data_IF_488505041405
#
_entry.id   IF_488505041405
#
_cell.length_a   1.000
_cell.length_b   1.000
_cell.length_c   1.000
_cell.angle_alpha   90.00
_cell.angle_beta   90.00
_cell.angle_gamma   90.00
#
_symmetry.space_group_name_H-M   'P 1'
#
loop_
_entity.id
_entity.type
_entity.pdbx_description
1 polymer ?
#
# COMPACT_ATOMS: atom_id res chain seq x y z
N UNK A 1 -22.90 55.19 -64.53
CA UNK A 1 -23.82 54.23 -64.28
C UNK A 1 -25.51 54.93 -63.65
N UNK A 2 -25.48 56.10 -64.70
CA UNK A 2 -26.62 57.02 -64.43
C UNK A 2 -27.69 56.90 -64.78
N UNK A 3 -28.03 55.26 -65.54
CA UNK A 3 -29.33 54.96 -66.28
C UNK A 3 -30.54 54.63 -65.75
N UNK A 4 -30.08 53.90 -63.61
CA UNK A 4 -30.99 53.41 -63.58
C UNK A 4 -31.89 53.73 -62.09
N UNK A 5 -31.01 55.43 -61.59
CA UNK A 5 -31.98 56.14 -60.86
C UNK A 5 -33.16 57.21 -61.20
N UNK A 6 -33.61 57.41 -63.03
CA UNK A 6 -34.92 57.88 -63.32
C UNK A 6 -35.94 56.80 -63.52
N UNK A 7 -35.68 55.44 -63.22
CA UNK A 7 -36.43 54.53 -63.95
C UNK A 7 -37.44 54.33 -62.26
N UNK A 8 -36.79 54.75 -60.91
CA UNK A 8 -37.77 54.45 -59.94
C UNK A 8 -38.41 55.53 -59.89
N UNK A 9 -38.45 56.98 -59.98
CA UNK A 9 -39.07 58.25 -60.11
C UNK A 9 -40.12 57.77 -61.39
N UNK A 10 -40.05 57.68 -62.56
CA UNK A 10 -41.06 57.25 -63.37
C UNK A 10 -42.20 56.10 -62.93
N UNK A 11 -41.20 54.60 -62.19
CA UNK A 11 -41.93 53.78 -61.96
C UNK A 11 -42.83 54.39 -60.46
N UNK A 12 -42.81 55.24 -59.58
CA UNK A 12 -42.84 55.64 -58.84
C UNK A 12 -44.04 56.52 -58.42
N UNK A 13 -43.88 57.33 -59.83
CA UNK A 13 -45.01 58.61 -60.85
C UNK A 13 -46.38 57.40 -61.29
N UNK A 14 -45.82 56.28 -61.94
CA UNK A 14 -47.02 55.53 -62.40
C UNK A 14 -47.70 54.52 -61.47
N UNK A 15 -46.93 54.48 -60.32
CA UNK A 15 -47.68 53.84 -59.26
C UNK A 15 -48.73 54.40 -58.82
N UNK A 16 -48.30 55.79 -58.36
CA UNK A 16 -49.28 56.89 -58.09
C UNK A 16 -50.68 57.18 -58.33
N UNK A 17 -50.54 56.90 -60.08
CA UNK A 17 -51.26 57.41 -60.77
C UNK A 17 -52.19 56.04 -60.84
N UNK A 18 -51.93 54.80 -60.82
CA UNK A 18 -52.45 53.50 -60.63
C UNK A 18 -52.81 53.63 -59.20
N UNK A 19 -52.89 54.26 -58.37
CA UNK A 19 -53.56 54.63 -56.58
C UNK A 19 -54.56 54.75 -57.19
N UNK A 20 -54.60 56.20 -57.77
CA UNK A 20 -56.01 56.87 -57.92
C UNK A 20 -56.77 56.77 -58.83
N UNK A 21 -55.97 56.41 -60.21
CA UNK A 21 -57.05 55.70 -61.71
C UNK A 21 -57.83 54.36 -61.53
N UNK A 22 -57.48 53.54 -60.74
CA UNK A 22 -57.93 52.06 -60.72
C UNK A 22 -58.87 51.80 -59.63
N UNK A 23 -60.09 51.49 -60.14
CA UNK A 23 -61.28 51.45 -58.85
C UNK A 23 -60.75 49.99 -58.21
N UNK A 24 -61.30 49.85 -57.10
CA UNK A 24 -61.06 48.76 -56.42
C UNK A 24 -61.78 47.15 -57.09
N UNK A 25 -60.92 46.18 -56.83
CA UNK A 25 -61.45 45.15 -57.81
C UNK A 25 -61.45 44.20 -57.00
N UNK A 26 -61.72 42.64 -57.27
CA UNK A 26 -61.69 42.16 -56.30
C UNK A 26 -60.52 40.62 -56.47
N UNK A 27 -59.87 40.42 -55.58
CA UNK A 27 -58.70 39.44 -55.79
C UNK A 27 -59.16 37.76 -56.00
N UNK A 28 -58.38 37.66 -57.04
CA UNK A 28 -58.63 36.33 -57.75
C UNK A 28 -58.23 35.13 -56.16
N UNK A 29 -57.47 35.76 -55.53
CA UNK A 29 -57.60 34.75 -54.05
C UNK A 29 -58.14 34.87 -53.19
N UNK A 30 -58.94 35.60 -53.03
CA UNK A 30 -59.99 35.85 -51.69
C UNK A 30 -61.45 36.61 -52.09
N UNK A 31 -62.12 36.64 -51.54
CA UNK A 31 -63.81 37.13 -51.57
C UNK A 31 -63.93 38.57 -51.29
N UNK A 32 -62.41 39.22 -50.98
CA UNK A 32 -62.24 40.67 -50.51
C UNK A 32 -62.13 41.46 -51.61
N UNK A 33 -62.78 42.79 -51.66
CA UNK A 33 -62.53 43.88 -52.33
C UNK A 33 -61.23 44.35 -51.86
N UNK A 34 -60.32 44.17 -53.17
CA UNK A 34 -58.97 44.86 -53.01
C UNK A 34 -58.59 46.22 -53.90
N UNK A 35 -57.65 46.81 -53.36
CA UNK A 35 -56.97 48.06 -54.06
C UNK A 35 -55.93 47.83 -54.95
N UNK A 36 -55.28 48.19 -56.04
CA UNK A 36 -53.45 47.95 -56.20
C UNK A 36 -53.05 49.12 -55.58
N UNK A 37 -52.92 49.75 -54.62
CA UNK A 37 -52.34 50.07 -53.35
C UNK A 37 -51.85 48.86 -52.53
N UNK A 38 -52.76 48.95 -52.00
CA UNK A 38 -53.00 47.68 -51.29
C UNK A 38 -52.24 46.16 -51.94
N UNK A 39 -52.01 45.95 -52.93
CA UNK A 39 -51.56 44.73 -53.41
C UNK A 39 -49.95 45.20 -53.46
N UNK A 40 -49.42 46.49 -54.20
CA UNK A 40 -48.58 46.93 -54.52
C UNK A 40 -47.71 46.99 -52.81
N UNK A 41 -48.01 47.21 -51.87
CA UNK A 41 -47.81 47.40 -50.35
C UNK A 41 -47.56 45.98 -49.83
N UNK A 42 -48.57 45.04 -49.95
CA UNK A 42 -48.40 43.66 -50.05
C UNK A 42 -47.36 43.21 -50.53
N UNK A 43 -47.20 43.61 -51.80
CA UNK A 43 -45.93 42.49 -52.64
C UNK A 43 -44.52 43.25 -52.10
N UNK A 44 -44.16 44.48 -51.69
CA UNK A 44 -43.17 45.36 -51.34
C UNK A 44 -42.92 45.10 -49.94
N UNK A 45 -43.50 44.45 -49.19
CA UNK A 45 -43.60 44.01 -47.77
C UNK A 45 -43.07 42.52 -47.83
N UNK A 46 -43.39 41.88 -49.08
CA UNK A 46 -42.76 40.42 -49.33
C UNK A 46 -41.78 40.12 -49.71
N UNK A 47 -41.06 41.06 -50.50
CA UNK A 47 -40.00 41.46 -51.37
C UNK A 47 -38.92 42.14 -50.35
N UNK A 48 -39.61 42.83 -49.62
CA UNK A 48 -38.12 43.11 -48.01
C UNK A 48 -38.05 42.09 -47.17
N UNK A 49 -38.96 40.97 -46.98
CA UNK A 49 -38.82 39.76 -46.43
C UNK A 49 -37.95 38.86 -46.65
N UNK A 50 -38.45 38.14 -48.36
CA UNK A 50 -37.32 37.52 -48.76
C UNK A 50 -35.94 37.82 -49.60
N UNK A 51 -35.99 39.61 -49.20
CA UNK A 51 -34.60 39.38 -49.60
C UNK A 51 -33.61 39.43 -48.41
N UNK A 52 -34.14 38.84 -47.54
CA UNK A 52 -33.41 38.20 -46.66
C UNK A 52 -31.99 36.89 -46.80
N UNK A 53 -30.94 37.40 -46.78
CA UNK A 53 -29.72 36.00 -47.22
C UNK A 53 -30.18 34.80 -46.39
N UNK A 54 -30.45 33.62 -47.71
CA UNK A 54 -30.69 32.60 -46.71
C UNK A 54 -28.90 32.24 -46.66
N UNK A 55 -28.58 31.50 -45.09
CA UNK A 55 -27.26 31.49 -44.58
C UNK A 55 -26.86 30.57 -45.64
N UNK A 56 -27.22 29.13 -46.81
CA UNK A 56 -26.45 28.06 -47.23
C UNK A 56 -26.89 28.32 -48.38
N UNK A 57 -26.79 29.39 -48.85
CA UNK A 57 -26.28 29.26 -50.52
C UNK A 57 -25.45 30.34 -50.65
N UNK A 58 -24.05 30.54 -51.20
CA UNK A 58 -23.20 31.80 -52.17
C UNK A 58 -23.88 31.20 -53.82
N UNK A 59 -23.95 32.06 -54.74
CA UNK A 59 -23.52 33.21 -54.49
C UNK A 59 -24.53 33.93 -55.08
N UNK A 60 -25.71 34.37 -54.43
CA UNK A 60 -26.93 35.22 -54.97
C UNK A 60 -26.82 36.70 -53.53
N UNK A 61 -26.07 36.74 -53.27
CA UNK A 61 -26.19 37.32 -51.50
C UNK A 61 -26.09 38.77 -52.42
N UNK A 62 -25.27 39.20 -53.66
CA UNK A 62 -25.30 40.80 -54.17
C UNK A 62 -26.60 40.89 -54.35
N UNK A 63 -27.76 39.75 -55.19
CA UNK A 63 -28.76 40.10 -56.55
C UNK A 63 -29.68 40.48 -54.83
N UNK A 64 -29.79 39.81 -53.84
CA UNK A 64 -31.21 40.37 -53.02
C UNK A 64 -30.58 41.58 -51.79
N UNK A 65 -29.29 41.87 -51.80
CA UNK A 65 -29.05 43.25 -50.99
C UNK A 65 -29.67 44.26 -52.04
N UNK A 66 -29.14 44.63 -53.71
CA UNK A 66 -29.88 45.46 -54.56
C UNK A 66 -31.30 45.24 -54.78
N UNK A 67 -31.94 44.17 -54.49
CA UNK A 67 -33.40 44.35 -54.46
C UNK A 67 -34.28 44.93 -53.19
N UNK A 68 -33.63 44.64 -51.95
CA UNK A 68 -33.97 45.01 -50.82
C UNK A 68 -33.80 46.90 -50.93
N UNK A 69 -32.43 47.17 -51.24
CA UNK A 69 -32.60 48.69 -51.37
C UNK A 69 -33.58 49.61 -52.34
N UNK A 70 -33.70 48.81 -53.49
CA UNK A 70 -34.49 49.32 -54.98
C UNK A 70 -35.91 49.32 -54.48
N UNK A 71 -36.49 48.44 -53.59
CA UNK A 71 -37.58 48.19 -52.51
C UNK A 71 -37.96 49.58 -51.79
N UNK A 72 -36.80 49.75 -51.04
CA UNK A 72 -37.24 50.72 -49.99
C UNK A 72 -36.67 52.18 -50.90
N UNK A 73 -35.86 52.08 -52.02
CA UNK A 73 -35.81 53.44 -52.65
C UNK A 73 -37.44 53.91 -53.63
N UNK A 74 -37.91 52.55 -54.12
CA UNK A 74 -39.22 53.23 -55.31
C UNK A 74 -40.42 53.33 -53.71
N UNK A 75 -40.31 52.97 -52.80
CA UNK A 75 -41.03 53.07 -51.40
C UNK A 75 -41.01 54.61 -51.25
N UNK A 76 -39.72 55.43 -51.01
CA UNK A 76 -39.42 56.61 -50.84
C UNK A 76 -39.77 57.61 -51.99
N UNK A 77 -39.54 57.55 -52.94
CA UNK A 77 -39.89 57.91 -54.09
C UNK A 77 -41.59 57.97 -54.43
N UNK A 78 -42.66 56.89 -54.09
CA UNK A 78 -44.11 57.07 -53.83
C UNK A 78 -44.00 58.00 -52.76
N UNK A 79 -43.66 57.83 -51.11
CA UNK A 79 -43.98 58.68 -50.26
C UNK A 79 -43.66 60.07 -50.43
N UNK A 80 -42.84 60.72 -50.89
CA UNK A 80 -42.20 62.01 -51.59
C UNK A 80 -43.42 62.76 -52.40
N UNK A 81 -43.96 61.78 -53.16
CA UNK A 81 -44.98 62.27 -54.21
C UNK A 81 -46.20 62.53 -53.88
N UNK A 82 -46.30 64.34 -54.11
CA UNK A 82 -47.63 65.31 -53.45
C UNK A 82 -48.73 64.71 -52.91
N UNK A 83 -48.83 63.42 -54.54
CA UNK A 83 -50.47 63.39 -54.88
C UNK A 83 -50.82 62.06 -54.03
N UNK A 84 -49.97 61.67 -53.00
CA UNK A 84 -49.83 60.44 -52.08
C UNK A 84 -50.48 60.94 -50.77
N UNK A 85 -51.96 60.44 -50.36
CA UNK A 85 -52.11 60.60 -49.18
C UNK A 85 -51.57 60.41 -47.64
N UNK A 86 -52.13 60.67 -46.82
CA UNK A 86 -51.13 60.10 -45.53
C UNK A 86 -51.48 59.05 -44.71
N UNK A 87 -52.73 58.24 -45.39
CA UNK A 87 -52.90 56.96 -44.70
C UNK A 87 -52.23 56.08 -45.92
N UNK A 88 -51.63 56.44 -47.39
CA UNK A 88 -50.74 55.80 -48.05
C UNK A 88 -49.70 55.78 -47.26
N UNK A 89 -49.40 56.93 -46.88
CA UNK A 89 -47.80 57.46 -46.67
C UNK A 89 -47.69 56.31 -44.80
N UNK A 90 -48.87 56.59 -44.21
CA UNK A 90 -48.57 55.49 -43.07
C UNK A 90 -48.47 53.97 -42.84
N UNK A 91 -49.26 53.68 -43.86
CA UNK A 91 -49.22 52.50 -44.59
C UNK A 91 -47.60 51.99 -45.13
N UNK A 92 -47.14 52.98 -45.60
CA UNK A 92 -45.80 52.66 -46.73
C UNK A 92 -44.78 52.70 -45.05
N UNK A 93 -44.97 53.25 -43.88
CA UNK A 93 -43.70 53.07 -43.14
C UNK A 93 -44.23 52.35 -42.22
N UNK A 94 -45.61 51.71 -41.75
CA UNK A 94 -45.81 50.56 -41.27
C UNK A 94 -45.43 49.42 -42.14
N UNK A 95 -45.05 49.62 -43.27
CA UNK A 95 -44.45 48.08 -44.24
C UNK A 95 -43.05 48.09 -43.80
N UNK A 96 -42.57 49.19 -43.51
CA UNK A 96 -40.80 49.27 -43.44
C UNK A 96 -40.56 49.17 -42.13
N UNK A 97 -41.73 49.28 -41.17
CA UNK A 97 -41.62 49.39 -39.38
C UNK A 97 -41.64 47.66 -38.87
N UNK A 98 -42.28 46.83 -39.92
CA UNK A 98 -42.52 45.59 -39.43
C UNK A 98 -41.58 44.26 -39.85
N UNK A 99 -41.32 43.78 -38.32
CA UNK A 99 -39.91 42.92 -38.40
C UNK A 99 -39.81 41.91 -39.78
N UNK A 100 -38.89 42.58 -40.15
CA UNK A 100 -38.08 42.18 -41.00
C UNK A 100 -36.73 41.29 -40.77
N UNK A 101 -36.72 39.97 -40.98
CA UNK A 101 -35.49 39.14 -40.47
C UNK A 101 -34.01 39.48 -41.73
N UNK A 102 -33.15 39.47 -41.62
CA UNK A 102 -32.39 39.33 -39.38
C UNK A 102 -32.97 40.99 -39.39
N UNK A 103 -33.16 41.49 -38.18
CA UNK A 103 -33.43 42.50 -37.10
C UNK A 103 -32.77 43.71 -37.73
N UNK A 104 -31.14 43.41 -37.72
CA UNK A 104 -30.84 44.86 -38.71
C UNK A 104 -31.03 45.34 -39.61
N UNK A 105 -31.41 44.64 -40.12
CA UNK A 105 -32.12 45.24 -41.66
C UNK A 105 -33.58 46.00 -41.19
N UNK A 106 -34.09 46.10 -40.59
CA UNK A 106 -35.02 47.18 -40.39
C UNK A 106 -34.35 48.63 -40.19
N UNK A 107 -33.59 49.00 -39.20
CA UNK A 107 -32.90 49.84 -39.35
C UNK A 107 -32.15 49.92 -40.50
N UNK A 108 -31.64 48.91 -41.51
CA UNK A 108 -31.31 49.42 -42.85
C UNK A 108 -32.17 49.91 -43.62
N UNK A 109 -33.22 49.60 -43.46
CA UNK A 109 -34.62 50.00 -44.19
C UNK A 109 -34.76 51.65 -44.29
N UNK A 110 -34.84 51.29 -42.82
CA UNK A 110 -35.67 53.09 -42.37
C UNK A 110 -34.03 54.12 -42.52
N UNK A 111 -32.99 53.78 -42.02
CA UNK A 111 -31.74 54.71 -42.61
C UNK A 111 -31.78 54.98 -44.35
N UNK A 112 -32.02 54.14 -45.29
CA UNK A 112 -32.12 54.12 -46.62
C UNK A 112 -33.06 54.75 -46.86
N UNK A 113 -34.14 54.69 -46.36
CA UNK A 113 -35.73 55.19 -46.93
C UNK A 113 -35.43 57.05 -46.13
N UNK A 114 -35.25 56.99 -44.81
CA UNK A 114 -34.95 58.48 -44.23
C UNK A 114 -34.12 59.23 -45.16
N UNK A 115 -32.64 58.61 -45.34
CA UNK A 115 -31.16 59.13 -46.28
C UNK A 115 -32.47 59.62 -47.67
N UNK A 116 -33.16 58.84 -48.30
CA UNK A 116 -33.84 59.29 -49.70
C UNK A 116 -35.08 60.17 -49.45
N UNK A 117 -36.11 60.37 -48.35
CA UNK A 117 -36.84 61.47 -48.05
C UNK A 117 -36.77 62.91 -47.64
N UNK A 118 -35.57 62.59 -46.84
CA UNK A 118 -35.16 63.76 -46.14
C UNK A 118 -36.13 64.74 -44.79
N UNK A 119 -35.84 65.98 -44.90
CA UNK A 119 -36.38 66.43 -43.45
C UNK A 119 -38.16 66.65 -43.88
N UNK A 120 -38.53 65.08 -44.36
CA UNK A 120 -40.40 65.01 -44.16
C UNK A 120 -40.67 64.79 -42.58
N UNK A 121 -40.78 65.78 -41.81
CA UNK A 121 -41.20 65.38 -40.39
C UNK A 121 -42.24 65.18 -40.42
N UNK A 122 -42.43 63.77 -40.18
CA UNK A 122 -43.72 63.15 -39.34
C UNK A 122 -44.01 62.71 -37.76
N UNK A 123 -44.25 63.03 -37.15
CA UNK A 123 -44.69 63.19 -35.68
C UNK A 123 -44.68 61.68 -35.44
N UNK A 124 -45.02 61.10 -36.28
CA UNK A 124 -45.12 59.92 -35.23
C UNK A 124 -44.06 59.07 -35.65
N UNK A 125 -42.74 59.90 -36.14
CA UNK A 125 -41.35 58.91 -36.13
C UNK A 125 -40.66 59.94 -34.83
N UNK A 126 -41.09 60.96 -33.99
CA UNK A 126 -40.10 60.91 -32.84
C UNK A 126 -40.92 59.69 -31.39
N UNK A 127 -41.90 59.55 -31.64
CA UNK A 127 -42.68 58.49 -30.72
C UNK A 127 -41.84 57.04 -30.79
N UNK A 128 -41.32 56.51 -31.95
CA UNK A 128 -41.43 55.16 -32.25
C UNK A 128 -39.17 55.70 -31.55
N UNK A 129 -38.95 57.01 -31.60
CA UNK A 129 -37.10 56.98 -31.66
C UNK A 129 -37.16 56.63 -30.00
N UNK A 130 -38.43 57.29 -28.96
CA UNK A 130 -38.20 57.13 -27.80
C UNK A 130 -38.35 55.76 -27.46
N UNK A 131 -38.60 54.64 -28.35
CA UNK A 131 -38.44 53.17 -28.48
C UNK A 131 -36.81 52.47 -28.24
N UNK A 132 -36.29 53.25 -28.24
CA UNK A 132 -34.52 53.10 -28.70
C UNK A 132 -33.84 53.22 -27.51
N UNK A 133 -34.36 53.96 -25.89
CA UNK A 133 -33.79 53.45 -24.61
C UNK A 133 -34.06 52.94 -24.36
N UNK A 134 -35.11 52.23 -24.71
CA UNK A 134 -35.12 50.30 -24.33
C UNK A 134 -34.02 49.35 -24.97
N UNK A 135 -33.49 49.62 -26.03
CA UNK A 135 -32.84 48.98 -26.94
C UNK A 135 -31.21 49.26 -25.92
N UNK A 136 -30.57 50.33 -25.04
CA UNK A 136 -29.53 50.55 -24.66
C UNK A 136 -29.90 50.07 -23.23
N UNK A 137 -30.76 50.08 -22.81
CA UNK A 137 -30.92 49.06 -21.29
C UNK A 137 -30.99 47.68 -21.58
N UNK A 138 -31.62 47.10 -22.62
CA UNK A 138 -31.57 45.71 -23.37
C UNK A 138 -29.84 45.64 -23.28
N UNK A 139 -29.19 45.92 -24.11
CA UNK A 139 -28.18 45.74 -24.19
C UNK A 139 -27.01 45.53 -23.06
N UNK A 140 -27.23 46.72 -22.19
CA UNK A 140 -26.64 46.64 -21.57
C UNK A 140 -27.18 45.51 -19.89
N UNK A 141 -28.10 45.41 -20.13
CA UNK A 141 -28.43 44.45 -19.38
C UNK A 141 -28.32 42.82 -19.70
N UNK A 142 -28.11 42.79 -20.80
CA UNK A 142 -27.61 41.56 -21.63
C UNK A 142 -25.67 41.22 -21.61
N UNK A 143 -25.49 42.32 -21.54
CA UNK A 143 -23.74 42.97 -21.40
C UNK A 143 -23.79 42.48 -19.90
N UNK A 144 -24.06 42.97 -18.82
CA UNK A 144 -23.64 42.18 -17.59
C UNK A 144 -23.88 40.78 -17.40
N UNK A 145 -25.53 40.43 -17.62
CA UNK A 145 -25.46 38.88 -17.76
C UNK A 145 -24.05 38.31 -18.50
N UNK A 146 -23.86 38.16 -19.27
CA UNK A 146 -22.35 37.60 -20.12
C UNK A 146 -21.57 37.57 -19.52
N UNK A 147 -21.44 38.77 -18.37
CA UNK A 147 -20.32 38.65 -17.15
C UNK A 147 -20.20 38.25 -16.03
N UNK A 148 -21.84 38.14 -15.62
CA UNK A 148 -21.85 37.23 -14.53
C UNK A 148 -21.76 35.83 -14.94
N UNK A 149 -22.29 35.65 -16.15
CA UNK A 149 -21.90 33.52 -16.79
C UNK A 149 -20.38 33.81 -16.51
N UNK A 150 -19.55 34.54 -17.14
CA UNK A 150 -18.60 34.32 -17.18
C UNK A 150 -17.57 33.89 -15.74
N UNK A 151 -18.40 35.22 -15.16
CA UNK A 151 -17.41 34.88 -13.43
C UNK A 151 -18.15 33.78 -12.93
N UNK A 152 -18.97 33.28 -13.67
CA UNK A 152 -19.56 31.94 -12.33
C UNK A 152 -18.77 30.27 -12.85
N UNK A 153 -18.63 30.81 -14.47
CA UNK A 153 -18.06 29.73 -15.41
C UNK A 153 -16.60 29.74 -14.69
N UNK A 154 -15.65 30.64 -14.61
CA UNK A 154 -14.50 30.81 -14.11
C UNK A 154 -14.40 30.14 -12.70
N UNK A 155 -15.46 30.64 -11.85
CA UNK A 155 -15.85 30.31 -10.05
C UNK A 155 -15.87 28.58 -10.50
N UNK A 156 -16.59 28.10 -11.34
CA UNK A 156 -16.81 26.74 -11.47
C UNK A 156 -15.19 25.51 -12.06
N UNK A 157 -14.47 26.47 -12.84
CA UNK A 157 -13.44 25.52 -13.32
C UNK A 157 -12.71 25.45 -12.22
N UNK A 158 -12.47 26.70 -11.45
CA UNK A 158 -10.97 26.64 -10.28
C UNK A 158 -11.85 25.28 -9.05
N UNK A 159 -13.47 25.50 -8.85
CA UNK A 159 -13.75 24.32 -8.09
C UNK A 159 -13.67 23.08 -8.26
N UNK A 160 -13.58 23.26 -9.57
CA UNK A 160 -13.45 21.85 -10.38
C UNK A 160 -12.56 21.09 -10.16
N UNK A 161 -11.33 21.96 -10.31
CA UNK A 161 -9.53 21.62 -10.33
C UNK A 161 -9.22 21.12 -8.53
N UNK A 162 -9.77 22.18 -7.86
CA UNK A 162 -10.03 21.81 -6.19
C UNK A 162 -10.43 20.56 -5.90
N UNK A 163 -11.40 20.75 -6.57
CA UNK A 163 -12.04 18.60 -6.04
C UNK A 163 -11.62 17.74 -6.98
N UNK A 164 -11.05 17.79 -7.95
CA UNK A 164 -9.66 16.99 -8.65
C UNK A 164 -8.46 16.42 -8.14
N UNK A 165 -8.27 17.89 -7.59
CA UNK A 165 -7.10 17.63 -6.10
C UNK A 165 -7.16 16.89 -4.87
N UNK A 166 -8.41 17.26 -4.63
CA UNK A 166 -8.89 16.56 -3.31
C UNK A 166 -9.29 15.01 -3.81
N UNK A 167 -10.23 14.53 -4.62
CA UNK A 167 -10.09 13.12 -5.09
C UNK A 167 -8.63 12.44 -5.50
N UNK A 168 -7.26 13.44 -5.84
CA UNK A 168 -6.64 12.29 -5.76
C UNK A 168 -5.68 12.21 -4.55
N UNK A 169 -5.71 13.25 -3.88
CA UNK A 169 -5.32 13.01 -2.25
C UNK A 169 -5.88 12.21 -1.57
N UNK A 170 -7.23 12.11 -1.76
CA UNK A 170 -8.19 10.80 -0.84
C UNK A 170 -7.56 9.20 -1.58
N UNK A 171 -7.61 9.31 -2.59
CA UNK A 171 -7.24 7.92 -3.49
C UNK A 171 -5.22 7.63 -2.46
N UNK A 172 -4.69 8.45 -2.77
CA UNK A 172 -3.33 8.51 -2.33
C UNK A 172 -3.49 7.96 -0.61
N UNK A 173 -4.36 8.16 -0.23
CA UNK A 173 -4.83 8.06 1.39
C UNK A 173 -5.13 6.72 1.56
N UNK A 174 -6.28 6.57 0.45
CA UNK A 174 -6.57 5.16 0.24
C UNK A 174 -5.47 3.74 0.14
N UNK A 175 -4.60 4.32 -0.84
CA UNK A 175 -3.17 3.25 -1.06
C UNK A 175 -2.91 3.29 0.15
N UNK A 176 -2.07 3.74 0.59
CA UNK A 176 -1.28 4.20 1.99
C UNK A 176 -1.88 3.14 3.26
N UNK A 177 -3.41 3.79 3.35
CA UNK A 177 -4.42 3.16 4.60
C UNK A 177 -4.11 1.36 4.13
N UNK A 178 -4.27 1.15 2.41
CA UNK A 178 -3.98 -0.65 2.12
C UNK A 178 -2.85 -0.78 2.65
N UNK A 179 -1.95 0.16 2.08
CA UNK A 179 -0.40 -0.25 2.67
C UNK A 179 0.04 -1.19 4.35
N UNK A 180 -0.93 0.37 4.79
CA UNK A 180 -0.63 0.24 6.45
C UNK A 180 -1.35 -1.13 6.65
N UNK A 181 -2.47 -1.45 6.73
CA UNK A 181 -3.04 -2.67 6.75
C UNK A 181 -2.60 -3.86 6.02
N UNK A 182 -1.88 -4.14 5.32
CA UNK A 182 -1.18 -5.09 4.39
C UNK A 182 0.40 -5.36 5.43
N UNK A 183 1.06 -4.29 6.15
CA UNK A 183 2.09 -4.22 6.98
C UNK A 183 1.47 -4.42 8.18
N UNK A 184 0.55 -3.91 8.80
CA UNK A 184 0.11 -4.70 10.14
C UNK A 184 -0.08 -5.92 10.42
N UNK A 185 -0.56 -6.53 8.95
CA UNK A 185 -1.40 -8.11 8.77
C UNK A 185 0.12 -9.25 8.82
N UNK A 186 1.17 -8.13 7.55
CA UNK A 186 2.00 -9.68 7.92
C UNK A 186 3.13 -9.29 9.28
N UNK A 187 3.17 -7.92 10.11
CA UNK A 187 4.26 -8.47 11.63
C UNK A 187 3.33 -9.00 12.39
N UNK A 188 1.78 -8.98 12.57
CA UNK A 188 1.09 -10.15 13.44
C UNK A 188 1.39 -11.33 12.94
N UNK A 189 1.62 -11.80 12.02
CA UNK A 189 1.73 -13.20 11.14
C UNK A 189 3.16 -13.33 11.81
N UNK A 190 3.91 -12.52 11.89
CA UNK A 190 5.46 -12.61 11.95
C UNK A 190 5.37 -12.60 13.57
N UNK A 191 4.96 -11.90 14.63
CA UNK A 191 4.25 -12.59 15.98
C UNK A 191 3.96 -13.48 16.36
N UNK A 192 2.88 -14.13 15.86
CA UNK A 192 2.82 -14.96 16.20
C UNK A 192 3.29 -16.34 15.61
N UNK A 193 4.11 -16.28 14.66
CA UNK A 193 5.23 -17.08 14.32
C UNK A 193 6.49 -17.56 15.70
N UNK A 194 6.71 -15.84 15.57
CA UNK A 194 7.49 -16.01 16.65
C UNK A 194 7.17 -16.52 18.51
N UNK A 195 6.10 -16.44 18.04
CA UNK A 195 5.03 -16.91 19.83
C UNK A 195 5.25 -18.61 19.46
N UNK A 196 4.72 -19.13 18.26
CA UNK A 196 4.73 -20.65 18.37
C UNK A 196 6.43 -20.72 18.91
N UNK A 197 7.18 -20.68 18.17
CA UNK A 197 8.79 -21.19 18.53
C UNK A 197 9.12 -20.58 19.78
N UNK A 198 8.83 -19.48 20.54
CA UNK A 198 9.13 -19.70 21.97
C UNK A 198 8.36 -20.66 22.65
N UNK A 199 7.18 -21.03 22.72
CA UNK A 199 6.52 -21.94 23.49
C UNK A 199 7.09 -23.26 23.13
N UNK A 200 7.72 -23.69 21.72
CA UNK A 200 8.01 -24.57 21.22
C UNK A 200 9.95 -25.09 22.29
N UNK A 201 10.34 -23.70 22.00
CA UNK A 201 11.92 -23.74 22.52
C UNK A 201 11.39 -23.91 24.28
N UNK A 202 10.45 -23.17 24.95
CA UNK A 202 10.22 -23.17 26.37
C UNK A 202 9.61 -24.12 26.66
N UNK A 203 9.09 -25.31 26.13
CA UNK A 203 9.13 -26.74 26.21
C UNK A 203 10.21 -27.60 26.18
N UNK A 204 10.99 -27.16 25.33
CA UNK A 204 12.11 -28.38 24.95
C UNK A 204 12.83 -28.01 26.16
N UNK A 205 13.08 -26.37 26.87
CA UNK A 205 14.11 -26.51 27.73
C UNK A 205 13.74 -27.17 29.18
N UNK A 206 12.33 -27.31 29.00
CA UNK A 206 11.60 -27.86 29.97
C UNK A 206 12.12 -29.15 30.77
N UNK A 207 11.77 -30.02 29.35
CA UNK A 207 12.87 -31.44 29.13
C UNK A 207 13.92 -31.56 29.32
N UNK A 208 14.61 -30.26 28.95
CA UNK A 208 16.07 -30.97 28.84
C UNK A 208 16.89 -30.19 30.67
N UNK A 209 15.69 -29.73 31.26
CA UNK A 209 16.08 -29.83 33.18
C UNK A 209 15.25 -31.02 33.44
N UNK A 210 14.50 -31.02 32.87
CA UNK A 210 14.11 -32.42 34.04
C UNK A 210 15.10 -33.43 33.21
N UNK A 211 15.62 -33.71 32.70
CA UNK A 211 17.11 -35.11 32.15
C UNK A 211 18.17 -34.51 33.04
N UNK A 212 18.40 -33.18 32.86
CA UNK A 212 19.67 -33.04 33.81
C UNK A 212 19.06 -33.20 35.37
N UNK A 213 18.81 -32.97 35.51
CA UNK A 213 18.16 -33.29 37.52
C UNK A 213 18.05 -34.62 37.73
N UNK A 214 17.52 -35.31 36.45
CA UNK A 214 17.31 -36.94 36.78
C UNK A 214 18.82 -37.59 36.57
N UNK A 215 20.05 -36.91 35.60
CA UNK A 215 21.46 -37.40 36.06
C UNK A 215 21.89 -37.13 36.99
N UNK A 216 21.46 -35.91 37.48
CA UNK A 216 22.27 -35.24 38.41
C UNK A 216 21.89 -35.70 39.84
N UNK A 217 20.53 -36.66 39.93
CA UNK A 217 20.34 -37.48 40.82
C UNK A 217 21.19 -38.77 40.83
N UNK A 218 21.29 -39.81 39.52
CA UNK A 218 22.07 -40.50 39.05
C UNK A 218 23.40 -40.42 39.55
N UNK A 219 24.37 -39.13 39.24
CA UNK A 219 25.53 -39.02 39.39
C UNK A 219 25.81 -38.90 41.44
N UNK A 220 24.78 -37.91 42.01
CA UNK A 220 25.05 -38.23 43.52
C UNK A 220 25.11 -39.65 43.87
N UNK A 221 23.83 -40.36 43.47
CA UNK A 221 23.45 -42.18 43.81
C UNK A 221 25.03 -42.71 43.44
N UNK A 222 25.86 -42.91 42.34
CA UNK A 222 26.70 -43.09 41.86
C UNK A 222 28.06 -42.40 43.03
N UNK A 223 28.43 -41.13 43.25
CA UNK A 223 29.09 -40.66 43.70
C UNK A 223 29.02 -41.58 45.49
N UNK A 224 28.36 -41.56 46.05
CA UNK A 224 27.59 -42.21 46.96
C UNK A 224 27.91 -43.72 47.36
N UNK A 225 27.51 -44.73 46.28
CA UNK A 225 28.35 -45.43 46.51
C UNK A 225 29.99 -45.89 46.26
N UNK A 226 30.21 -44.63 45.70
CA UNK A 226 31.76 -44.74 44.97
C UNK A 226 32.23 -44.74 46.04
N UNK A 227 31.72 -43.20 47.35
CA UNK A 227 32.74 -43.02 48.21
C UNK A 227 32.74 -44.33 49.36
N UNK A 228 31.17 -45.34 49.41
CA UNK A 228 31.18 -46.61 50.32
C UNK A 228 32.35 -47.52 49.94
N UNK A 229 32.83 -47.87 48.69
CA UNK A 229 33.62 -48.43 47.90
C UNK A 229 35.00 -48.45 48.59
N UNK A 230 35.00 -46.86 48.40
CA UNK A 230 36.29 -46.27 48.41
C UNK A 230 37.03 -46.90 50.45
N UNK A 231 35.70 -46.27 50.96
CA UNK A 231 36.09 -46.86 52.67
C UNK A 231 36.39 -48.35 52.71
N UNK A 232 35.32 -49.02 52.31
CA UNK A 232 35.77 -50.68 52.19
C UNK A 232 36.86 -50.82 51.59
N UNK A 233 37.53 -50.27 50.25
CA UNK A 233 39.54 -50.44 50.35
C UNK A 233 40.06 -50.09 51.13
N UNK A 234 39.80 -48.72 52.03
CA UNK A 234 40.70 -48.47 52.84
C UNK A 234 40.63 -49.41 53.90
N UNK A 235 39.65 -49.92 54.25
CA UNK A 235 39.54 -50.60 55.90
C UNK A 235 39.84 -52.06 55.04
N UNK A 236 39.81 -52.38 54.10
CA UNK A 236 40.76 -53.83 53.69
C UNK A 236 42.08 -53.70 53.74
N UNK A 237 42.43 -52.59 53.55
CA UNK A 237 43.97 -52.32 53.06
C UNK A 237 44.55 -52.04 54.40
N UNK A 238 44.16 -51.54 55.10
CA UNK A 238 44.04 -51.64 56.59
C UNK A 238 44.33 -52.84 57.29
N UNK A 239 43.32 -54.23 56.92
CA UNK A 239 43.15 -55.06 57.45
C UNK A 239 44.43 -55.89 57.21
N UNK A 240 44.54 -55.96 56.12
CA UNK A 240 46.06 -56.65 55.07
C UNK A 240 47.22 -56.17 55.53
N UNK A 241 47.59 -55.00 55.80
CA UNK A 241 48.63 -54.15 56.56
C UNK A 241 48.83 -54.58 57.87
N UNK A 242 47.85 -54.66 58.44
CA UNK A 242 47.81 -55.40 60.05
C UNK A 242 48.47 -56.88 60.13
N UNK A 243 47.54 -57.51 58.99
CA UNK A 243 48.19 -58.89 58.99
C UNK A 243 49.44 -59.53 58.55
N UNK A 244 49.57 -58.66 57.73
CA UNK A 244 51.34 -58.72 56.55
C UNK A 244 52.34 -58.69 58.04
N UNK A 245 51.75 -57.78 59.00
CA UNK A 245 52.97 -56.99 59.90
C UNK A 245 53.02 -58.14 61.07
N UNK A 246 51.40 -59.10 61.51
CA UNK A 246 51.30 -60.22 62.43
C UNK A 246 52.46 -61.11 61.85
N UNK A 247 52.73 -61.61 60.72
CA UNK A 247 52.52 -62.92 59.78
C UNK A 247 54.68 -62.31 59.84
N UNK A 248 55.28 -61.42 59.58
CA UNK A 248 56.40 -60.86 59.88
C UNK A 248 56.79 -61.14 61.54
N UNK A 249 56.28 -60.72 62.08
CA UNK A 249 56.49 -61.24 63.80
C UNK A 249 55.88 -62.55 63.87
N UNK A 250 55.74 -63.24 62.98
CA UNK A 250 55.13 -64.49 63.74
C UNK A 250 56.58 -65.18 62.88
N UNK A 251 56.93 -64.69 61.94
CA UNK A 251 57.96 -65.61 60.63
C UNK A 251 59.21 -65.50 61.27
N UNK A 252 59.77 -64.28 62.54
CA UNK A 252 60.58 -63.66 63.05
C UNK A 252 60.90 -64.49 64.19
N UNK A 253 59.84 -64.92 64.90
CA UNK A 253 59.50 -65.84 65.73
C UNK A 253 59.88 -67.26 65.79
N UNK A 254 59.21 -67.47 65.12
CA UNK A 254 59.62 -68.83 64.31
C UNK A 254 61.03 -69.40 63.90
N UNK A 255 61.59 -68.13 63.05
CA UNK A 255 63.07 -68.52 63.00
C UNK A 255 64.03 -68.63 64.17
N UNK A 256 63.62 -67.83 65.05
CA UNK A 256 64.33 -67.49 66.48
C UNK A 256 64.12 -69.57 67.20
N UNK A 257 62.25 -69.57 67.15
CA UNK A 257 63.09 -70.82 67.68
C UNK A 257 63.05 -72.14 67.06
N UNK A 258 63.51 -72.19 65.93
CA UNK A 258 64.04 -72.67 64.66
C UNK A 258 65.66 -72.78 64.99
N UNK A 259 66.17 -71.95 65.23
CA UNK A 259 67.76 -71.89 65.78
C UNK A 259 67.84 -72.32 67.08
N UNK A 260 66.76 -72.04 68.19
CA UNK A 260 66.83 -72.53 69.72
C UNK A 260 67.06 -74.05 69.55
N UNK A 261 66.32 -74.48 68.89
CA UNK A 261 65.32 -75.80 68.48
C UNK A 261 66.75 -76.59 68.11
N UNK A 262 66.98 -76.50 66.63
CA UNK A 262 69.14 -76.43 66.68
C UNK A 262 70.16 -76.61 67.05
N UNK A 263 70.13 -75.51 67.96
CA UNK A 263 70.99 -75.36 69.09
C UNK A 263 70.89 -76.60 70.19
N UNK A 264 69.55 -76.45 70.87
CA UNK A 264 69.41 -77.48 71.37
C UNK A 264 69.59 -79.28 70.94
N UNK A 265 69.27 -79.06 69.70
CA UNK A 265 69.43 -80.50 69.36
C UNK A 265 71.11 -80.87 68.91
N UNK A 266 71.56 -79.89 69.05
CA UNK A 266 73.13 -80.42 68.78
C UNK A 266 74.07 -80.26 70.20
N UNK A 267 73.43 -79.89 70.86
CA UNK A 267 73.80 -80.29 72.61
C UNK A 267 73.35 -81.51 72.94
N UNK A 268 72.06 -82.09 72.65
CA UNK A 268 71.73 -83.18 73.09
C UNK A 268 72.98 -84.39 72.28
N UNK A 269 73.30 -83.91 71.53
CA UNK A 269 73.48 -84.90 70.43
C UNK A 269 75.07 -85.39 70.88
N UNK A 270 75.81 -84.30 71.55
CA UNK A 270 77.22 -83.92 72.24
C UNK A 270 76.51 -84.74 73.38
N UNK A 271 75.79 -84.66 74.03
CA UNK A 271 75.57 -85.31 75.45
C UNK A 271 75.13 -86.84 75.39
N UNK A 272 74.58 -87.09 73.54
CA UNK A 272 74.58 -88.88 74.04
C UNK A 272 76.09 -89.37 73.27
N UNK A 273 77.03 -88.56 72.76
CA UNK A 273 78.51 -89.26 71.94
C UNK A 273 78.97 -88.89 73.62
N UNK A 274 78.92 -87.93 74.88
CA UNK A 274 79.50 -88.13 76.18
C UNK A 274 78.77 -89.10 76.73
N UNK A 275 77.71 -89.23 76.84
CA UNK A 275 77.16 -90.59 77.20
C UNK A 275 78.18 -92.36 76.72
N UNK A 276 77.90 -91.91 75.54
CA UNK A 276 78.29 -93.34 74.58
C UNK A 276 80.07 -93.91 75.28
N UNK A 277 80.79 -92.51 74.79
CA UNK A 277 82.04 -92.47 75.25
C UNK A 277 82.46 -92.95 77.21
N UNK A 278 81.64 -92.15 78.31
CA UNK A 278 81.47 -92.57 79.62
C UNK A 278 81.23 -94.27 79.85
N UNK A 279 79.90 -94.49 78.80
CA UNK A 279 79.35 -96.00 78.77
C UNK A 279 80.42 -97.00 78.04
N UNK A 280 81.46 -96.54 77.32
CA UNK A 280 82.60 -97.13 76.70
C UNK A 280 83.54 -97.12 78.46
N UNK A 281 84.27 -96.21 78.85
CA UNK A 281 85.15 -96.10 79.63
C UNK A 281 84.60 -97.43 81.04
N UNK A 282 83.42 -96.83 81.84
CA UNK A 282 82.56 -98.07 82.75
C UNK A 282 82.76 -99.40 81.98
N UNK A 283 82.66 -99.69 80.82
CA UNK A 283 83.12 -101.12 80.48
C UNK A 283 84.33 -101.14 80.83
N UNK A 284 85.23 -100.60 80.28
CA UNK A 284 86.53 -101.00 80.15
C UNK A 284 86.71 -100.92 81.79
N UNK A 285 86.93 -100.23 82.84
CA UNK A 285 86.96 -100.22 83.79
C UNK A 285 86.20 -101.65 85.01
N UNK A 286 85.26 -101.86 84.21
CA UNK A 286 84.50 -103.36 84.35
C UNK A 286 85.61 -104.28 84.24
N UNK A 287 86.01 -104.44 82.93
CA UNK A 287 86.92 -105.77 82.27
C UNK A 287 88.02 -105.61 83.00
N UNK A 288 88.78 -104.27 83.56
CA UNK A 288 90.10 -104.57 84.22
C UNK A 288 89.84 -104.97 85.62
N UNK A 289 88.75 -104.32 85.91
CA UNK A 289 88.60 -105.19 87.62
C UNK A 289 87.91 -106.50 87.60
N UNK A 290 87.67 -106.79 86.38
CA UNK A 290 87.35 -108.27 86.40
C UNK A 290 88.76 -109.25 85.93
N UNK A 291 89.16 -108.72 85.26
CA UNK A 291 91.16 -108.77 85.06
C UNK A 291 91.83 -109.06 86.11
N UNK A 292 91.50 -107.93 87.12
CA UNK A 292 92.44 -107.97 88.59
C UNK A 292 91.69 -109.32 89.47
N UNK A 293 90.17 -109.04 89.45
CA UNK A 293 89.78 -110.16 90.39
C UNK A 293 89.79 -111.24 90.02
N UNK A 294 90.36 -111.65 88.49
CA UNK A 294 90.71 -113.04 88.31
C UNK A 294 92.03 -113.28 88.59
N UNK A 295 93.10 -112.30 88.66
CA UNK A 295 94.15 -112.32 88.90
C UNK A 295 94.54 -112.63 90.47
N UNK A 296 93.91 -111.99 90.96
CA UNK A 296 93.54 -111.85 92.84
C UNK A 296 93.33 -113.18 92.89
N UNK A 297 92.13 -114.38 92.52
CA UNK A 297 91.18 -115.23 92.83
C UNK A 297 92.50 -116.27 92.17
N UNK A 298 92.99 -115.89 90.78
CA UNK A 298 94.24 -116.87 91.17
C UNK A 298 95.46 -116.87 91.85
N UNK A 299 95.81 -115.66 92.07
CA UNK A 299 97.31 -115.60 93.37
C UNK A 299 96.26 -115.89 94.65
N UNK A 300 95.07 -116.13 95.20
CA UNK A 300 94.71 -116.68 96.43
C UNK A 300 94.32 -118.17 95.62
N UNK A 301 94.44 -118.80 95.08
CA UNK A 301 94.43 -119.99 94.34
C UNK A 301 95.76 -120.94 94.39
N UNK A 302 96.75 -119.94 94.23
CA UNK A 302 98.59 -120.44 94.26
C UNK A 302 98.72 -120.28 95.73
N UNK A 303 98.46 -119.28 96.41
CA UNK A 303 98.69 -119.34 97.83
C UNK A 303 98.12 -120.35 98.72
N UNK A 304 96.58 -120.33 98.36
CA UNK A 304 96.40 -122.38 98.98
C UNK A 304 96.33 -123.21 98.29
N UNK A 305 97.59 -123.33 97.43
CA UNK A 305 98.33 -124.27 96.50
C UNK A 305 99.60 -124.60 97.67
N UNK A 306 100.07 -123.30 98.50
CA UNK A 306 101.43 -123.08 98.62
C UNK A 306 101.60 -123.79 100.42
N UNK A 307 100.55 -124.38 100.66
CA UNK A 307 100.54 -124.90 102.29
C UNK A 307 100.59 -126.73 101.81
#
# INVERSE_FOLDING_TARGET
MAMVDNAYVLFARLCVELFHELPPFRSDDSSHITSFERLFLCKCRLELEKSSPNTDRPPLVYVECWRFIKTVRLLAEIFKNRMVNETSRQSIVQVLMKPISPPERNTDAMNCFLSSIGKLSVQSFKQQLMQSSWAVELESNYNEEVKIRKEAEDALAREKEEVELMKRLLESYKEEQGQLQSQTHALEEKHQKVLRLRKETEYGLAVERERVEKVKLQLETLENENEKMRFKAEEFERMHNVELSLRKETETALCEERKELEETKQLLETCKTEEENLNSQVRTWQDKYDQESSLRKETEDALSRGI
#
